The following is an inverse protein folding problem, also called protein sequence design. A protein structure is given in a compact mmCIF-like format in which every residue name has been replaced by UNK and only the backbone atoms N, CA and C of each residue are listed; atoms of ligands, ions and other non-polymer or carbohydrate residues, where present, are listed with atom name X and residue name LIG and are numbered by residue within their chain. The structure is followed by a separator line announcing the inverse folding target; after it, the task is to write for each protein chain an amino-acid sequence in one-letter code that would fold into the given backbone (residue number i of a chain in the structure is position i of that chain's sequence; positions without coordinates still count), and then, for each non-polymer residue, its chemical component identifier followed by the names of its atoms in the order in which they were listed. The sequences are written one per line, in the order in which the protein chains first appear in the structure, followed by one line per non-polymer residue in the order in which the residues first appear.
data_IF_468732429671
#
_entry.id   IF_468732429671
#
_cell.length_a   1.000
_cell.length_b   1.000
_cell.length_c   1.000
_cell.angle_alpha   90.00
_cell.angle_beta   90.00
_cell.angle_gamma   90.00
#
_symmetry.space_group_name_H-M   'P 1'
#
loop_
_entity.id
_entity.type
_entity.pdbx_description
1 polymer ?
#
# COMPACT_ATOMS: atom_id res chain seq x y z
N UNK A 1 9.84 -13.73 2.32
CA UNK A 1 8.81 -12.52 2.50
C UNK A 1 8.27 -12.22 3.73
N UNK A 2 7.80 -13.15 4.43
CA UNK A 2 6.96 -13.03 5.99
C UNK A 2 7.98 -12.39 6.85
N UNK A 3 9.56 -12.55 6.82
CA UNK A 3 10.71 -12.04 7.18
C UNK A 3 10.48 -10.24 7.21
N UNK A 4 10.24 -9.94 6.07
CA UNK A 4 10.39 -8.45 5.62
C UNK A 4 8.95 -7.96 5.53
N UNK A 5 7.85 -8.94 5.75
CA UNK A 5 6.84 -7.58 6.36
C UNK A 5 6.51 -8.48 7.69
N UNK A 6 6.93 -9.02 8.50
CA UNK A 6 7.10 -8.53 9.96
C UNK A 6 8.02 -7.49 10.51
N UNK A 7 8.98 -7.56 9.66
CA UNK A 7 9.98 -5.97 10.05
C UNK A 7 9.01 -4.93 9.91
N UNK A 8 8.54 -4.81 8.56
CA UNK A 8 7.46 -3.53 8.24
C UNK A 8 6.46 -3.46 9.00
N UNK A 9 5.91 -4.84 9.56
CA UNK A 9 4.59 -4.38 10.89
C UNK A 9 5.38 -3.92 12.19
N UNK A 10 6.74 -4.49 12.77
CA UNK A 10 6.88 -3.76 13.66
C UNK A 10 7.20 -2.29 13.49
N UNK A 11 7.55 -1.67 11.88
CA UNK A 11 8.07 -1.11 11.91
C UNK A 11 6.62 0.21 11.88
N UNK A 12 5.65 -0.18 11.29
CA UNK A 12 4.47 0.24 11.24
C UNK A 12 3.56 0.32 12.90
N UNK A 13 4.08 -0.44 13.79
CA UNK A 13 3.40 -0.47 15.08
C UNK A 13 4.51 0.78 15.64
N UNK A 14 5.67 0.81 15.71
CA UNK A 14 6.29 1.77 15.98
C UNK A 14 6.22 3.32 15.24
N UNK A 15 5.40 3.39 14.49
CA UNK A 15 5.42 4.88 13.06
C UNK A 15 3.80 5.53 13.82
N UNK A 16 3.10 4.56 13.67
CA UNK A 16 1.22 4.99 13.25
C UNK A 16 1.19 4.25 14.89
N UNK A 17 1.43 3.47 16.06
CA UNK A 17 0.71 2.64 17.41
C UNK A 17 -0.63 1.91 16.85
N UNK A 18 -0.82 1.32 15.22
CA UNK A 18 -1.66 0.51 14.82
C UNK A 18 -1.34 -0.69 15.38
N UNK A 19 -2.36 -1.36 15.70
CA UNK A 19 -2.21 -2.80 16.28
C UNK A 19 -2.00 -3.49 15.52
N UNK A 20 -0.68 -4.14 15.58
CA UNK A 20 -0.07 -5.14 14.08
C UNK A 20 -0.04 -6.57 14.80
N UNK A 21 -0.68 -7.05 15.79
CA UNK A 21 -0.84 -8.12 15.99
C UNK A 21 -2.04 -9.12 15.47
N UNK A 22 -1.87 -8.89 14.42
CA UNK A 22 -3.09 -9.99 13.01
C UNK A 22 -1.98 -10.72 12.30
N UNK A 23 -2.73 -11.41 11.87
CA UNK A 23 -2.33 -12.75 10.69
C UNK A 23 -1.54 -11.87 9.81
N UNK A 24 -0.50 -12.51 9.06
CA UNK A 24 -0.07 -11.45 8.02
C UNK A 24 -0.83 -12.04 6.81
N UNK A 25 -0.93 -11.16 5.65
CA UNK A 25 -1.40 -10.95 4.71
C UNK A 25 -0.92 -11.91 3.56
N UNK A 26 -1.75 -12.72 2.62
CA UNK A 26 -1.32 -13.25 1.58
C UNK A 26 -0.84 -12.39 0.81
N UNK A 27 0.73 -12.71 0.06
CA UNK A 27 1.38 -12.12 -0.92
C UNK A 27 1.28 -12.91 -2.48
N UNK A 28 0.78 -11.87 -3.43
CA UNK A 28 0.48 -12.56 -4.69
C UNK A 28 0.94 -11.57 -5.63
N UNK A 29 2.56 -12.49 -6.01
CA UNK A 29 3.16 -11.86 -7.18
C UNK A 29 2.74 -12.54 -8.72
N UNK A 30 2.21 -11.11 -9.66
CA UNK A 30 1.20 -11.49 -10.74
C UNK A 30 1.68 -10.60 -11.77
N UNK A 31 1.43 -11.68 -13.25
CA UNK A 31 1.49 -10.20 -14.26
C UNK A 31 0.42 -9.30 -14.48
N UNK A 32 0.78 -8.40 -15.06
CA UNK A 32 -0.01 -6.74 -15.05
C UNK A 32 -1.04 -7.03 -15.25
N UNK A 33 -1.77 -8.11 -16.35
CA UNK A 33 -3.10 -8.80 -16.87
C UNK A 33 -4.05 -9.73 -15.76
N UNK A 34 -3.34 -9.88 -15.38
CA UNK A 34 -4.12 -10.87 -13.77
C UNK A 34 -3.92 -9.39 -12.64
N UNK A 35 -3.06 -8.98 -11.97
CA UNK A 35 -3.42 -7.70 -11.32
C UNK A 35 -4.22 -6.82 -11.88
N UNK A 36 -4.47 -6.44 -12.86
CA UNK A 36 -5.70 -5.29 -13.25
C UNK A 36 -6.86 -6.20 -13.39
N UNK A 37 -6.76 -7.50 -13.61
CA UNK A 37 -8.19 -8.22 -13.92
C UNK A 37 -8.96 -8.80 -12.39
N UNK A 38 -7.75 -8.55 -11.46
CA UNK A 38 -8.04 -8.60 -9.73
C UNK A 38 -8.51 -7.79 -9.27
N UNK A 39 -7.90 -6.36 -9.79
CA UNK A 39 -8.26 -4.98 -9.31
C UNK A 39 -9.87 -4.85 -10.12
N UNK A 40 -10.18 -5.33 -11.02
CA UNK A 40 -11.58 -4.91 -11.55
C UNK A 40 -11.51 -3.58 -12.68
N UNK A 41 -10.19 -3.72 -13.37
CA UNK A 41 -10.02 -3.16 -14.99
C UNK A 41 -9.84 -3.71 -15.84
N UNK A 42 -10.71 -3.24 -17.03
CA UNK A 42 -10.41 -3.95 -18.21
C UNK A 42 -8.97 -4.50 -18.82
N UNK A 43 -8.28 -5.56 -19.32
CA UNK A 43 -6.80 -5.20 -19.93
C UNK A 43 -6.65 -3.75 -19.97
N UNK A 44 -7.04 -3.26 -21.51
CA UNK A 44 -6.63 -2.23 -22.38
C UNK A 44 -6.36 -0.83 -21.41
N UNK A 45 -7.33 -0.87 -20.55
CA UNK A 45 -6.91 0.39 -19.48
C UNK A 45 -5.80 0.32 -18.75
N UNK A 46 -5.25 -1.09 -18.18
CA UNK A 46 -4.18 -1.62 -17.60
C UNK A 46 -2.97 -0.78 -17.48
N UNK A 47 -2.42 -0.53 -18.89
CA UNK A 47 -1.69 0.52 -18.84
C UNK A 47 -1.40 1.49 -18.72
N UNK A 48 -2.20 2.16 -19.12
CA UNK A 48 -2.38 3.70 -18.45
C UNK A 48 -2.66 4.05 -16.97
N UNK A 49 -2.80 2.73 -16.01
CA UNK A 49 -3.19 2.94 -14.45
C UNK A 49 -1.83 2.99 -14.24
N UNK A 50 -0.73 1.84 -14.82
CA UNK A 50 0.47 1.75 -13.97
C UNK A 50 0.59 1.03 -12.65
N UNK A 51 -0.55 0.08 -12.70
CA UNK A 51 -0.97 -0.24 -11.04
C UNK A 51 0.19 -1.33 -11.59
N UNK A 52 0.90 -1.02 -9.97
CA UNK A 52 1.96 -2.38 -9.36
C UNK A 52 2.03 -3.32 -8.19
N UNK A 53 0.55 -3.25 -7.54
CA UNK A 53 0.01 -3.90 -6.81
C UNK A 53 -1.13 -3.08 -5.53
N UNK A 54 -1.82 -3.51 -5.32
CA UNK A 54 -3.33 -3.06 -4.54
C UNK A 54 -3.46 -4.33 -2.97
N UNK A 55 -3.98 -3.97 -2.24
CA UNK A 55 -4.61 -4.66 -1.13
C UNK A 55 -6.18 -4.70 -1.29
N UNK A 56 -6.83 -6.65 -1.42
CA UNK A 56 -8.18 -6.38 -2.05
C UNK A 56 -8.86 -6.76 -0.87
N UNK A 57 -8.77 -6.21 0.33
CA UNK A 57 -9.40 -6.53 1.89
C UNK A 57 -9.85 -7.83 1.62
N UNK A 58 -9.52 -8.77 0.84
CA UNK A 58 -9.89 -10.51 1.22
C UNK A 58 -8.52 -11.50 1.65
N UNK A 59 -7.55 -9.94 2.49
CA UNK A 59 -6.50 -10.53 3.66
C UNK A 59 -5.05 -10.65 2.37
N UNK A 60 -5.20 -10.06 0.68
CA UNK A 60 -4.30 -10.50 -0.13
C UNK A 60 -3.82 -9.69 -0.71
N UNK A 61 -2.53 -9.03 -0.69
CA UNK A 61 -1.62 -8.12 -1.40
C UNK A 61 -1.34 -8.64 -2.64
N UNK A 62 -1.81 -7.84 -3.75
CA UNK A 62 -1.24 -8.27 -5.07
C UNK A 62 -0.13 -7.40 -5.44
N UNK A 63 1.06 -8.14 -6.13
CA UNK A 63 2.53 -7.03 -6.62
C UNK A 63 2.54 -7.73 -7.68
N UNK A 64 3.18 -6.32 -8.48
CA UNK A 64 3.55 -6.84 -10.08
C UNK A 64 4.85 -8.06 -10.14
N UNK A 65 4.54 -8.80 -11.36
CA UNK A 65 5.42 -10.04 -11.23
C UNK A 65 7.03 -9.87 -11.32
N UNK A 66 7.07 -8.43 -11.47
CA UNK A 66 8.81 -7.82 -11.29
C UNK A 66 9.17 -7.76 -9.87
N UNK A 67 8.40 -7.58 -8.80
CA UNK A 67 8.70 -6.94 -7.58
C UNK A 67 9.80 -8.01 -7.25
N UNK A 68 10.84 -7.23 -6.09
CA UNK A 68 12.01 -7.65 -6.05
C UNK A 68 12.03 -7.26 -4.58
N UNK A 69 12.30 -8.62 -3.39
CA UNK A 69 12.30 -8.47 -2.38
C UNK A 69 13.34 -7.56 -1.76
N UNK A 70 14.81 -7.39 -2.47
CA UNK A 70 15.75 -6.46 -1.58
C UNK A 70 15.39 -5.09 -1.89
N UNK A 71 15.02 -5.03 -3.21
CA UNK A 71 14.73 -3.67 -4.11
C UNK A 71 14.22 -2.71 -2.67
N UNK A 72 14.56 -1.86 -2.48
CA UNK A 72 14.24 -0.74 -1.14
C UNK A 72 12.80 0.31 -2.31
N UNK A 73 12.67 0.29 -3.49
CA UNK A 73 11.60 1.05 -3.97
C UNK A 73 10.46 0.67 -4.01
N UNK A 74 10.40 -1.24 -4.10
CA UNK A 74 9.61 -2.32 -4.15
C UNK A 74 9.00 -2.72 -3.02
N UNK A 75 10.13 -2.62 -2.20
CA UNK A 75 9.79 -2.48 -0.24
C UNK A 75 8.71 -1.22 -0.23
N UNK A 76 9.26 -0.39 -0.42
CA UNK A 76 8.29 0.80 0.05
C UNK A 76 6.58 1.24 -0.70
N UNK A 77 6.74 -0.17 -1.64
CA UNK A 77 5.18 -0.48 -2.03
C UNK A 77 5.11 -1.25 -1.21
N UNK A 78 5.44 -2.44 -1.03
CA UNK A 78 4.76 -3.79 0.05
C UNK A 78 4.21 -2.68 0.81
N UNK A 79 4.90 -1.95 1.64
CA UNK A 79 4.51 -0.99 3.01
C UNK A 79 3.49 -0.30 2.44
N UNK A 80 2.97 0.24 1.48
CA UNK A 80 1.79 1.28 1.31
C UNK A 80 0.85 -0.01 1.40
N UNK A 81 0.93 -1.00 0.73
CA UNK A 81 -0.35 -1.97 0.94
C UNK A 81 -0.62 -3.12 2.32
N UNK A 82 0.20 -3.01 3.14
CA UNK A 82 0.83 -3.15 4.56
C UNK A 82 -0.29 -2.16 5.28
N UNK A 83 -0.01 -0.71 4.61
CA UNK A 83 -0.43 0.09 5.60
C UNK A 83 -1.85 -0.02 5.97
N UNK A 84 -2.57 -0.07 4.00
CA UNK A 84 -4.40 -0.81 4.04
C UNK A 84 -4.26 -2.02 4.62
N UNK A 85 -3.68 -2.75 4.76
CA UNK A 85 -4.09 -4.11 5.78
C UNK A 85 -4.28 -3.79 6.71
N UNK A 86 -3.19 -2.86 7.67
CA UNK A 86 -3.17 -2.49 9.21
C UNK A 86 -4.28 -1.78 9.27
N UNK A 87 -4.73 -0.19 8.19
CA UNK A 87 -5.85 0.14 8.71
C UNK A 87 -7.15 -0.54 8.55
N UNK A 88 -7.73 -1.61 7.69
CA UNK A 88 -8.74 -2.14 7.45
C UNK A 88 -8.71 -3.22 8.91
N UNK A 89 -7.72 -3.81 9.51
CA UNK A 89 -7.94 -4.54 10.81
C UNK A 89 -7.83 -3.53 11.98
N UNK A 90 -7.62 -2.31 12.01
CA UNK A 90 -7.92 -1.40 13.01
C UNK A 90 -8.90 -0.10 12.98
N UNK A 91 -9.80 -0.60 11.62
CA UNK A 91 -10.73 0.04 11.65
C UNK A 91 -11.96 -0.39 12.27
N UNK A 92 -12.04 -0.17 13.61
CA UNK A 92 -13.36 -0.41 14.43
C UNK A 92 -14.03 0.88 13.74
N UNK A 93 -14.33 1.61 13.35
CA UNK A 93 -15.05 2.67 12.57
C UNK A 93 -14.78 2.90 11.58
N UNK A 94 -14.99 2.42 10.24
CA UNK A 94 -15.10 2.89 9.17
C UNK A 94 -15.83 3.84 9.13
N UNK A 95 -15.81 4.90 9.06
CA UNK A 95 -16.42 6.52 8.56
C UNK A 95 -15.62 7.08 8.76
N UNK A 96 -14.06 7.05 7.96
CA UNK A 96 -13.15 7.67 7.88
C UNK A 96 -13.10 6.95 6.21
N UNK A 97 -13.06 8.73 5.50
CA UNK A 97 -13.08 8.88 3.93
C UNK A 97 -11.52 8.13 3.80
N UNK A 98 -11.65 7.47 2.27
CA UNK A 98 -10.51 6.45 1.44
C UNK A 98 -9.49 7.70 1.14
N UNK A 99 -9.79 9.06 0.86
CA UNK A 99 -8.21 9.67 0.54
C UNK A 99 -7.80 9.79 1.82
N UNK A 100 -8.37 10.22 3.03
CA UNK A 100 -7.54 10.34 4.28
C UNK A 100 -6.13 8.91 4.49
N UNK A 101 -7.34 7.51 3.99
CA UNK A 101 -6.12 6.41 4.33
C UNK A 101 -4.96 6.47 3.28
N UNK A 102 -5.45 6.81 1.89
CA UNK A 102 -5.26 7.05 0.92
C UNK A 102 -3.31 7.94 1.18
N UNK A 103 -3.74 8.90 1.34
CA UNK A 103 -2.83 9.81 2.32
C UNK A 103 -1.69 9.48 3.22
N UNK A 104 -2.36 9.14 4.32
CA UNK A 104 -1.23 8.21 5.41
C UNK A 104 -0.58 6.96 4.63
N UNK A 105 -1.17 5.85 3.89
CA UNK A 105 -0.08 5.07 2.85
C UNK A 105 0.95 5.88 2.24
N UNK A 106 0.51 7.31 1.10
CA UNK A 106 1.55 7.42 0.81
C UNK A 106 2.61 8.66 1.69
N UNK A 107 2.11 9.07 2.92
CA UNK A 107 2.89 9.71 3.98
C UNK A 107 4.41 8.65 4.39
N UNK A 108 3.76 7.65 4.98
CA UNK A 108 4.11 6.30 5.70
C UNK A 108 5.26 5.78 4.10
N UNK A 109 4.63 5.37 3.29
CA UNK A 109 5.62 5.17 2.48
C UNK A 109 7.08 6.02 2.18
N UNK A 110 6.75 7.34 1.93
CA UNK A 110 7.37 8.17 1.57
C UNK A 110 8.65 9.10 2.60
N UNK A 111 7.64 8.26 4.09
CA UNK A 111 9.11 8.41 4.97
C UNK A 111 10.23 7.08 5.23
N UNK A 112 9.40 5.47 4.98
CA UNK A 112 10.06 4.53 4.33
C UNK A 112 11.66 5.08 3.34
N UNK A 113 11.00 5.93 2.09
CA UNK A 113 11.46 5.98 1.15
C UNK A 113 12.51 6.83 1.73
N UNK A 114 13.10 7.85 2.61
CA UNK A 114 13.57 8.86 3.28
C UNK A 114 14.37 8.30 4.13
N UNK A 115 14.03 7.43 4.78
CA UNK A 115 14.86 6.33 6.27
C UNK A 115 15.87 5.21 4.69
N UNK A 116 15.93 5.19 3.99
CA UNK A 116 16.34 4.15 2.91
C UNK A 116 17.26 4.75 1.94
N UNK A 117 17.44 6.01 1.53
CA UNK A 117 18.32 7.40 1.25
C UNK A 117 17.54 7.36 -0.18
N UNK A 118 16.38 6.83 -0.50
CA UNK A 118 15.08 7.52 -1.41
C UNK A 118 14.92 8.59 -1.16
N UNK A 119 14.62 9.55 -2.26
CA UNK A 119 13.34 10.76 -2.39
C UNK A 119 12.27 9.88 -2.54
N UNK A 120 11.50 10.80 -2.23
CA UNK A 120 10.30 11.08 -1.94
C UNK A 120 9.35 10.81 -3.82
N UNK A 121 8.27 9.88 -3.10
CA UNK A 121 7.48 9.65 -4.80
C UNK A 121 5.99 10.41 -4.72
N UNK A 122 5.51 10.42 -3.55
CA UNK A 122 4.52 11.27 -3.66
C UNK A 122 4.63 12.52 -4.09
N UNK A 123 3.62 12.98 -5.24
CA UNK A 123 3.42 14.81 -5.56
C UNK A 123 2.45 14.53 -4.56
N UNK A 124 2.98 16.56 -4.12
CA UNK A 124 2.10 17.18 -3.09
C UNK A 124 0.81 17.22 -3.52
N UNK A 125 0.20 17.95 -4.39
CA UNK A 125 -0.74 18.15 -5.09
C UNK A 125 -1.56 16.84 -5.21
N UNK A 126 -1.11 15.48 -5.34
CA UNK A 126 -2.12 14.59 -5.42
C UNK A 126 -2.53 14.34 -4.14
N UNK A 127 -1.63 14.41 -2.74
CA UNK A 127 -1.91 14.11 -1.38
C UNK A 127 -3.25 15.11 -1.31
N UNK A 128 -3.03 16.53 -1.85
CA UNK A 128 -4.12 17.24 -1.40
C UNK A 128 -5.25 17.51 -2.02
N UNK A 129 -5.43 16.74 -3.11
CA UNK A 129 -6.54 16.37 -3.71
C UNK A 129 -7.07 14.86 -3.24
N UNK A 130 -6.71 13.88 -3.11
CA UNK A 130 -6.94 12.77 -1.84
C UNK A 130 -7.78 13.47 -0.91
N UNK A 131 -6.97 14.65 0.38
CA UNK A 131 -7.56 14.53 1.29
C UNK A 131 -9.29 15.62 0.78
N UNK A 132 -9.06 17.15 0.15
CA UNK A 132 -10.12 17.05 -0.20
C UNK A 132 -11.22 16.39 -1.15
N UNK A 133 -11.00 15.23 -1.19
CA UNK A 133 -11.87 14.27 -1.86
C UNK A 133 -12.90 14.37 -0.93
N UNK A 134 -12.57 14.32 0.34
CA UNK A 134 -13.04 13.77 1.57
C UNK A 134 -13.71 14.89 2.46
N UNK A 135 -14.36 16.18 1.93
CA UNK A 135 -14.71 17.21 2.73
C UNK A 135 -16.17 17.49 2.19
N UNK A 136 -16.42 16.77 0.95
CA UNK A 136 -17.34 16.49 0.11
C UNK A 136 -18.57 15.78 0.36
#
# INVERSE_FOLDING_TARGET
MDALMLSMMAWLHFHTGYDTKVELPNVAITEVGNLCQNYGVQAGNCEAMQLKGFYNERQTIYLHGQFQQENPADQSRLLHELVHYIQWHNAEHVDTCWGVLEVEAYRLQDQWRVEHEMEKQSDPFKLVMLEAACDS
#
